data_IF_269222338021
#
_entry.id   IF_269222338021
#
_cell.length_a   1.000
_cell.length_b   1.000
_cell.length_c   1.000
_cell.angle_alpha   90.00
_cell.angle_beta   90.00
_cell.angle_gamma   90.00
#
_symmetry.space_group_name_H-M   'P 1'
#
loop_
_entity.id
_entity.type
_entity.pdbx_description
1 polymer ?
#
# COMPACT_ATOMS: atom_id res chain seq x y z
N UNK A 1 2.86 -5.92 3.27
CA UNK A 1 3.19 -6.24 2.03
C UNK A 1 3.23 -5.09 1.27
N UNK A 2 3.91 -5.43 0.09
CA UNK A 2 4.68 -3.81 -0.81
C UNK A 2 3.40 -3.43 -2.06
N UNK A 3 2.76 -4.27 -2.60
CA UNK A 3 1.54 -4.12 -3.88
C UNK A 3 0.18 -3.54 -2.40
N UNK A 4 0.55 -3.65 -1.61
CA UNK A 4 -0.69 -2.78 -0.42
C UNK A 4 -0.34 -1.26 -0.54
N UNK A 5 1.07 -0.76 -0.61
CA UNK A 5 1.73 0.35 -0.45
C UNK A 5 1.10 1.28 -1.58
N UNK A 6 1.23 0.86 -3.08
CA UNK A 6 0.61 1.24 -4.08
C UNK A 6 -1.01 1.00 -4.60
N UNK A 7 -1.51 0.06 -3.96
CA UNK A 7 -3.12 0.39 -3.71
C UNK A 7 -3.72 1.33 -2.83
N UNK A 8 -2.87 1.62 -1.67
CA UNK A 8 -3.58 3.04 -0.86
C UNK A 8 -3.32 4.42 -1.48
N UNK A 9 -2.33 4.82 -2.50
CA UNK A 9 -1.94 5.44 -3.33
C UNK A 9 -2.89 6.00 -4.20
N UNK A 10 -3.53 4.82 -4.76
CA UNK A 10 -4.41 5.00 -5.77
C UNK A 10 -5.75 4.51 -5.73
N UNK A 11 -6.57 3.84 -4.73
CA UNK A 11 -7.26 3.40 -4.24
C UNK A 11 -8.27 5.11 -3.83
N UNK A 12 -9.51 4.50 -3.85
CA UNK A 12 -10.74 6.08 -3.18
C UNK A 12 -10.55 6.04 -1.55
N UNK A 13 -10.69 7.23 -1.07
CA UNK A 13 -10.51 7.28 0.59
C UNK A 13 -12.12 6.43 0.76
N UNK A 14 -11.87 6.25 1.80
CA UNK A 14 -12.84 5.16 2.62
C UNK A 14 -13.27 3.82 2.15
N UNK A 15 -12.84 3.60 1.04
CA UNK A 15 -12.75 2.23 0.66
C UNK A 15 -11.76 1.18 0.74
N UNK A 16 -12.32 -0.23 0.99
CA UNK A 16 -11.10 -1.54 1.59
C UNK A 16 -10.34 -1.67 0.14
N UNK A 17 -9.35 -1.97 0.74
CA UNK A 17 -8.48 -2.67 -0.26
C UNK A 17 -8.42 -4.05 0.39
N UNK A 18 -8.45 -5.45 -0.56
CA UNK A 18 -8.53 -6.71 0.14
C UNK A 18 -7.54 -7.48 -0.43
N UNK A 19 -6.22 -8.18 0.19
CA UNK A 19 -5.67 -9.29 -0.92
C UNK A 19 -5.52 -10.71 0.22
N UNK A 20 -4.84 -11.43 -0.56
CA UNK A 20 -4.78 -12.62 0.57
C UNK A 20 -3.00 -13.04 0.72
N UNK A 21 -2.81 -13.18 1.70
CA UNK A 21 -2.02 -13.28 2.23
C UNK A 21 -1.27 -14.86 3.13
N UNK A 22 -0.08 -15.46 2.24
CA UNK A 22 0.27 -17.24 2.49
C UNK A 22 -0.28 -16.86 4.52
N UNK A 23 -0.53 -17.87 5.06
CA UNK A 23 -0.63 -18.33 6.49
C UNK A 23 -0.94 -16.93 7.13
N UNK A 24 -1.43 -16.05 6.28
CA UNK A 24 -2.42 -15.08 7.18
C UNK A 24 -3.84 -14.85 6.99
N UNK A 25 -3.73 -15.66 5.66
CA UNK A 25 -5.70 -15.59 5.11
C UNK A 25 -6.05 -14.09 4.92
N UNK A 26 -6.92 -13.41 4.60
CA UNK A 26 -7.40 -12.48 3.90
C UNK A 26 -7.05 -10.97 4.66
N UNK A 27 -6.55 -10.51 3.91
CA UNK A 27 -5.94 -9.08 4.81
C UNK A 27 -6.87 -8.01 3.90
N UNK A 28 -7.69 -6.95 5.23
CA UNK A 28 -8.27 -5.89 5.05
C UNK A 28 -7.78 -4.65 5.28
N UNK A 29 -8.16 -3.57 4.51
CA UNK A 29 -7.13 -2.30 4.53
C UNK A 29 -8.24 -1.46 4.53
N UNK A 30 -8.95 -0.48 5.04
CA UNK A 30 -9.41 0.68 5.33
C UNK A 30 -8.63 1.85 4.82
N UNK A 31 -8.91 2.62 3.36
CA UNK A 31 -8.17 3.19 2.90
C UNK A 31 -8.49 4.88 3.91
N UNK A 32 -7.29 5.24 4.30
CA UNK A 32 -7.70 6.98 5.11
C UNK A 32 -6.59 7.63 4.89
N UNK A 33 -7.00 8.90 4.71
CA UNK A 33 -5.66 10.15 4.56
C UNK A 33 -4.74 9.69 4.84
N UNK A 34 -4.60 8.87 6.35
CA UNK A 34 -3.51 8.76 7.34
C UNK A 34 -2.62 7.53 6.66
N UNK A 35 -2.94 6.87 6.37
CA UNK A 35 -2.97 5.80 5.43
C UNK A 35 -1.72 5.83 4.42
N UNK A 36 -2.48 6.25 3.49
CA UNK A 36 -2.53 7.28 2.22
C UNK A 36 -1.48 8.11 2.23
N UNK A 37 -1.14 8.96 2.84
CA UNK A 37 0.25 9.50 3.44
C UNK A 37 1.44 9.01 4.18
N UNK A 38 1.30 8.26 4.89
CA UNK A 38 2.14 6.64 5.34
C UNK A 38 2.36 6.18 4.08
N UNK A 39 1.79 5.51 2.98
CA UNK A 39 2.23 4.79 2.10
C UNK A 39 3.09 5.44 1.17
N UNK A 40 3.00 6.92 0.92
CA UNK A 40 3.75 8.18 -0.05
C UNK A 40 4.65 8.15 0.54
N UNK A 41 5.20 8.41 1.80
CA UNK A 41 6.25 8.75 2.86
C UNK A 41 6.89 7.18 2.85
N UNK A 42 6.77 5.79 2.80
CA UNK A 42 7.77 5.01 2.62
C UNK A 42 7.87 4.59 1.09
N UNK A 43 7.38 5.29 0.14
CA UNK A 43 7.40 4.69 -1.27
C UNK A 43 8.94 5.76 -1.51
N UNK A 44 8.26 7.16 -1.55
CA UNK A 44 9.33 8.28 -1.64
C UNK A 44 10.87 8.18 -0.93
N UNK A 45 11.05 7.31 0.24
CA UNK A 45 11.90 7.08 0.82
C UNK A 45 12.74 5.32 -0.21
N UNK A 46 11.85 5.02 -0.79
CA UNK A 46 12.66 4.03 -1.55
C UNK A 46 13.52 4.95 -3.01
N UNK A 47 14.91 3.67 -2.80
CA UNK A 47 15.72 4.45 -4.03
C UNK A 47 15.19 3.63 -5.08
N UNK A 48 15.14 4.57 -6.48
CA UNK A 48 15.50 3.49 -7.19
C UNK A 48 16.40 3.24 -7.92
N UNK A 49 15.97 1.98 -8.70
CA UNK A 49 17.38 0.76 -9.14
C UNK A 49 17.47 1.07 -10.48
N UNK A 50 18.46 2.35 -10.90
CA UNK A 50 19.33 2.28 -12.01
C UNK A 50 19.70 1.27 -12.41
N UNK A 51 19.36 0.51 -13.58
CA UNK A 51 19.54 -0.80 -14.49
C UNK A 51 20.39 0.17 -15.38
N UNK A 52 21.74 -0.14 -15.25
CA UNK A 52 22.97 -0.63 -16.23
C UNK A 52 23.17 -1.38 -17.11
#
# INVERSE_FOLDING_TARGET
DLLTLVALLHAPLNSLVVYGQPHEGVVAVRVTRRKRQKARNIIEAMHPITKN
#
